data_IF_368872814433
#
_entry.id   IF_368872814433
#
_cell.length_a   1.000
_cell.length_b   1.000
_cell.length_c   1.000
_cell.angle_alpha   90.00
_cell.angle_beta   90.00
_cell.angle_gamma   90.00
#
_symmetry.space_group_name_H-M   'P 1'
#
loop_
_entity.id
_entity.type
_entity.pdbx_description
1 polymer ?
#
# COMPACT_ATOMS: atom_id res chain seq x y z
N UNK A 1 5.58 12.44 8.64
CA UNK A 1 5.11 11.34 9.35
C UNK A 1 5.18 10.46 8.29
N UNK A 2 5.91 9.45 9.26
CA UNK A 2 6.00 7.67 8.41
C UNK A 2 7.60 8.14 8.30
N UNK A 3 8.04 6.96 7.42
CA UNK A 3 9.05 6.30 7.49
C UNK A 3 9.56 6.01 5.65
N UNK A 4 8.58 5.97 5.37
CA UNK A 4 8.23 5.22 3.70
C UNK A 4 9.52 6.07 2.60
N UNK A 5 9.91 7.08 2.75
CA UNK A 5 10.84 7.32 2.12
C UNK A 5 12.38 7.16 2.59
N UNK A 6 12.50 6.39 3.87
CA UNK A 6 13.81 6.35 4.19
C UNK A 6 13.69 4.24 3.54
N UNK A 7 13.05 3.68 3.35
CA UNK A 7 13.25 2.40 2.71
C UNK A 7 12.78 2.63 0.74
N UNK A 8 14.04 1.46 0.68
CA UNK A 8 14.10 1.05 -0.98
C UNK A 8 12.84 0.43 -1.08
N UNK A 9 12.28 -0.11 -0.56
CA UNK A 9 10.81 -1.15 -0.85
C UNK A 9 9.56 -0.86 0.66
N UNK A 10 8.94 -1.45 0.17
CA UNK A 10 7.18 -1.28 0.77
C UNK A 10 6.44 -2.26 0.74
N UNK A 11 6.44 -3.78 1.48
CA UNK A 11 5.69 -4.37 1.61
C UNK A 11 4.01 -4.08 1.13
N UNK A 12 3.46 -4.96 0.67
CA UNK A 12 2.16 -4.72 0.86
C UNK A 12 1.34 -5.28 1.85
N UNK A 13 0.25 -4.61 2.97
CA UNK A 13 -0.27 -5.49 3.40
C UNK A 13 -1.39 -6.11 3.10
N UNK A 14 -2.01 -7.36 3.50
CA UNK A 14 -3.22 -8.41 3.02
C UNK A 14 -3.47 -9.05 3.71
N UNK A 15 -4.97 -8.62 4.20
CA UNK A 15 -5.60 -8.61 5.30
C UNK A 15 -6.99 -9.70 4.71
N UNK A 16 -6.27 -11.43 4.54
CA UNK A 16 -7.00 -12.06 3.73
C UNK A 16 -7.88 -13.49 4.46
N UNK A 17 -9.03 -13.31 4.03
CA UNK A 17 -9.91 -14.49 4.69
C UNK A 17 -10.64 -15.74 3.28
N UNK A 18 -10.88 -17.10 3.76
CA UNK A 18 -11.53 -17.43 2.94
C UNK A 18 -13.20 -17.64 2.69
N UNK A 19 -13.59 -16.92 4.20
CA UNK A 19 -15.28 -16.28 4.36
C UNK A 19 -15.24 -14.68 4.46
N UNK A 20 -16.59 -14.20 4.16
CA UNK A 20 -16.91 -12.72 4.46
C UNK A 20 -17.28 -12.49 5.88
N UNK A 21 -17.66 -11.29 6.51
CA UNK A 21 -17.36 -11.62 7.90
C UNK A 21 -16.49 -11.65 8.87
N UNK A 22 -15.09 -11.70 8.33
CA UNK A 22 -14.14 -11.93 9.13
C UNK A 22 -13.39 -10.75 9.49
N UNK A 23 -13.89 -9.73 9.02
CA UNK A 23 -13.48 -8.41 10.15
C UNK A 23 -12.26 -7.18 8.56
N UNK A 24 -11.69 -7.91 7.68
CA UNK A 24 -11.12 -7.30 6.59
C UNK A 24 -11.09 -6.29 6.74
N UNK A 25 -12.59 -5.58 5.67
CA UNK A 25 -12.80 -4.29 5.45
C UNK A 25 -12.42 -3.38 7.09
N UNK A 26 -12.94 -3.92 8.03
CA UNK A 26 -12.76 -3.15 9.67
C UNK A 26 -11.09 -3.23 9.91
N UNK A 27 -10.61 -4.12 9.20
CA UNK A 27 -9.16 -3.67 9.47
C UNK A 27 -8.81 -2.50 8.69
N UNK A 28 -9.05 -2.07 7.71
CA UNK A 28 -8.91 -1.33 6.83
C UNK A 28 -9.08 0.01 7.45
N UNK A 29 -10.46 -0.22 7.58
CA UNK A 29 -11.27 1.37 7.95
C UNK A 29 -10.10 1.61 9.59
N UNK A 30 -9.58 0.99 10.25
CA UNK A 30 -8.25 0.94 11.61
C UNK A 30 -7.44 1.61 10.86
N UNK A 31 -7.00 1.03 9.61
CA UNK A 31 -5.44 1.39 9.46
C UNK A 31 -5.82 2.98 8.24
N UNK A 32 -6.92 3.19 8.32
CA UNK A 32 -7.04 4.72 7.70
C UNK A 32 -6.81 5.44 8.81
N UNK A 33 -6.98 5.09 9.77
CA UNK A 33 -6.92 6.28 11.13
C UNK A 33 -5.31 6.42 11.66
N UNK A 34 -4.74 5.52 11.08
CA UNK A 34 -3.22 5.55 11.83
C UNK A 34 -2.05 6.06 10.23
N UNK A 35 -2.67 5.76 9.22
CA UNK A 35 -1.78 6.52 7.88
C UNK A 35 -1.62 7.37 7.81
N UNK A 36 -0.89 8.18 7.03
CA UNK A 36 -0.78 9.32 6.48
C UNK A 36 -1.56 9.49 4.89
N UNK A 37 -2.40 10.75 4.70
CA UNK A 37 -3.42 10.56 3.39
C UNK A 37 -4.19 9.43 2.91
N UNK A 38 -4.61 8.95 3.88
CA UNK A 38 -5.66 7.70 3.05
C UNK A 38 -6.28 8.08 1.69
N UNK A 39 -5.96 7.08 0.93
CA UNK A 39 -7.12 6.85 0.01
C UNK A 39 -7.52 5.49 0.17
N UNK A 40 -8.67 5.31 0.23
CA UNK A 40 -9.48 3.79 0.35
C UNK A 40 -10.20 4.06 -1.21
N UNK A 41 -10.05 2.94 -1.44
CA UNK A 41 -10.51 2.17 -3.00
C UNK A 41 -11.19 1.29 -2.64
N UNK A 42 -12.33 0.87 -3.11
CA UNK A 42 -13.02 -0.64 -3.85
C UNK A 42 -12.80 -1.04 -5.00
N UNK A 43 -13.21 0.16 -5.73
CA UNK A 43 -12.79 -0.04 -7.38
C UNK A 43 -12.24 1.18 -8.09
N UNK A 44 -10.57 1.12 -8.13
CA UNK A 44 -10.03 2.46 -8.42
C UNK A 44 -9.59 1.74 -9.89
N UNK A 45 -9.61 2.11 -10.87
CA UNK A 45 -8.86 2.27 -12.00
C UNK A 45 -7.45 2.34 -11.65
N UNK A 46 -6.15 1.83 -12.54
CA UNK A 46 -5.15 1.64 -12.73
C UNK A 46 -4.42 3.49 -12.69
N UNK A 47 -5.36 3.78 -14.11
CA UNK A 47 -5.53 5.83 -14.14
C UNK A 47 -5.47 6.59 -12.87
N UNK A 48 -6.49 6.02 -12.51
CA UNK A 48 -6.78 7.09 -11.00
C UNK A 48 -5.46 7.05 -10.27
N UNK A 49 -4.71 5.57 -9.79
CA UNK A 49 -3.66 5.64 -8.71
C UNK A 49 -2.71 6.03 -9.14
N UNK A 50 -2.49 5.86 -10.32
CA UNK A 50 -0.89 6.30 -11.00
C UNK A 50 -1.36 8.18 -11.04
N UNK A 51 -2.39 8.59 -11.26
CA UNK A 51 -2.40 9.90 -11.31
C UNK A 51 -2.74 10.48 -9.28
N UNK A 52 -3.26 9.67 -8.35
CA UNK A 52 -3.05 9.81 -6.82
C UNK A 52 -1.56 10.06 -6.37
N UNK A 53 -0.90 9.10 -6.56
CA UNK A 53 0.24 8.89 -6.76
C UNK A 53 1.67 10.07 -7.35
N UNK A 54 1.12 10.31 -8.06
CA UNK A 54 1.94 11.43 -8.97
C UNK A 54 1.67 13.14 -8.40
N UNK A 55 0.72 12.99 -7.41
CA UNK A 55 -0.02 14.31 -7.44
C UNK A 55 0.57 15.16 -6.62
N UNK A 56 0.35 16.69 -6.15
CA UNK A 56 1.29 17.56 -5.33
C UNK A 56 0.40 17.48 -4.15
N UNK A 57 -0.33 16.45 -3.48
CA UNK A 57 -1.35 16.27 -2.48
C UNK A 57 -0.47 16.04 -1.47
N UNK A 58 1.08 15.15 -2.32
CA UNK A 58 1.50 14.21 -1.05
C UNK A 58 1.27 12.99 -1.10
N UNK A 59 1.89 11.84 -1.20
CA UNK A 59 2.51 10.41 -1.23
C UNK A 59 0.75 9.71 -0.65
N UNK A 60 -0.16 9.39 -1.35
CA UNK A 60 -1.26 8.68 -0.94
C UNK A 60 -0.57 7.31 0.38
N UNK A 61 -1.40 6.68 1.12
CA UNK A 61 -1.64 5.31 1.73
C UNK A 61 -2.92 4.59 1.15
N UNK A 62 -2.51 3.57 -0.18
CA UNK A 62 -3.87 3.43 -0.69
C UNK A 62 -4.41 1.98 0.08
N UNK A 63 -5.60 1.96 0.71
CA UNK A 63 -6.32 0.97 1.31
C UNK A 63 -7.34 0.71 0.63
N UNK A 64 -7.21 -0.75 0.16
CA UNK A 64 -7.78 -1.12 -1.05
C UNK A 64 -8.96 -2.42 -0.41
N UNK A 65 -9.97 -2.36 -0.39
CA UNK A 65 -11.16 -3.30 -0.25
C UNK A 65 -12.05 -3.61 -1.24
N UNK A 66 -12.40 -5.06 -1.15
CA UNK A 66 -12.76 -6.40 -2.09
C UNK A 66 -12.01 -6.30 -3.27
N UNK A 67 -10.60 -6.81 -3.14
CA UNK A 67 -9.41 -6.88 -3.73
C UNK A 67 -9.94 -8.04 -4.54
N UNK A 68 -10.32 -8.46 -4.13
CA UNK A 68 -10.88 -9.85 -4.87
C UNK A 68 -12.10 -9.79 -6.03
N UNK A 69 -12.77 -8.74 -6.26
CA UNK A 69 -13.40 -8.35 -7.11
C UNK A 69 -12.46 -8.01 -8.48
N UNK A 70 -11.40 -7.40 -8.14
CA UNK A 70 -10.12 -7.14 -8.95
C UNK A 70 -9.25 -8.85 -9.61
N UNK A 71 -9.02 -9.05 -8.54
CA UNK A 71 -8.28 -10.66 -8.41
C UNK A 71 -8.75 -11.69 -8.80
N UNK A 72 -10.18 -12.03 -8.12
CA UNK A 72 -10.70 -13.25 -7.94
C UNK A 72 -10.66 -14.31 -9.26
N UNK A 73 -11.20 -15.29 -8.71
CA UNK A 73 -11.58 -16.38 -10.13
C UNK A 73 -12.66 -15.78 -10.77
N UNK A 74 -13.49 -15.00 -10.89
CA UNK A 74 -14.28 -14.08 -11.36
C UNK A 74 -14.02 -12.52 -11.87
N UNK A 75 -12.61 -12.23 -11.82
CA UNK A 75 -12.52 -11.17 -12.19
C UNK A 75 -11.76 -11.18 -13.59
N UNK A 76 -11.93 -9.94 -14.61
CA UNK A 76 -11.19 -10.18 -15.59
C UNK A 76 -9.99 -10.24 -15.49
N UNK A 77 -8.98 -10.01 -16.65
CA UNK A 77 -7.72 -9.49 -16.38
C UNK A 77 -7.47 -8.06 -16.05
N UNK A 78 -6.68 -8.01 -14.92
CA UNK A 78 -6.39 -6.59 -14.53
C UNK A 78 -4.88 -6.03 -14.46
N UNK A 79 -4.22 -6.65 -15.07
CA UNK A 79 -2.86 -6.70 -15.65
C UNK A 79 -2.36 -5.33 -15.33
N UNK A 80 -2.88 -3.92 -15.87
CA UNK A 80 -2.44 -2.79 -15.16
C UNK A 80 -2.40 -2.53 -13.73
N UNK A 81 -3.45 -3.23 -12.98
CA UNK A 81 -3.44 -2.96 -11.59
C UNK A 81 -2.42 -3.60 -10.92
N UNK A 82 -1.93 -5.03 -11.61
CA UNK A 82 -1.42 -5.89 -10.83
C UNK A 82 0.35 -5.40 -11.00
N UNK A 83 0.34 -4.63 -12.25
CA UNK A 83 1.99 -3.94 -12.70
C UNK A 83 1.94 -3.03 -11.47
N UNK A 84 0.93 -1.80 -11.06
CA UNK A 84 1.12 -0.75 -10.24
C UNK A 84 1.65 -1.39 -9.05
N UNK A 85 0.41 -2.56 -8.66
CA UNK A 85 1.07 -2.70 -7.15
C UNK A 85 2.43 -3.84 -7.14
N UNK A 86 2.74 -4.33 -8.28
CA UNK A 86 4.05 -5.10 -8.49
C UNK A 86 5.20 -4.17 -8.49
N UNK A 87 5.17 -2.66 -9.05
CA UNK A 87 6.25 -2.17 -9.41
C UNK A 87 6.37 -1.25 -8.11
N UNK A 88 5.16 -0.67 -7.26
CA UNK A 88 5.08 0.04 -6.18
C UNK A 88 5.28 0.02 -5.21
N UNK A 89 5.79 -1.65 -5.38
CA UNK A 89 6.60 -1.84 -3.56
C UNK A 89 7.92 -1.66 -3.42
N UNK A 90 8.82 -1.15 -4.62
CA UNK A 90 9.73 -0.69 -4.86
C UNK A 90 9.95 0.94 -4.87
N UNK A 91 10.53 1.80 -4.95
CA UNK A 91 11.13 3.23 -4.55
C UNK A 91 11.48 3.82 -6.35
N UNK A 92 11.85 2.79 -6.84
CA UNK A 92 12.45 3.03 -8.29
C UNK A 92 10.86 2.51 -9.20
N UNK A 93 10.34 1.48 -8.74
CA UNK A 93 8.54 1.65 -9.41
C UNK A 93 8.15 2.69 -9.94
N UNK A 94 8.33 2.55 -11.62
CA UNK A 94 7.36 3.51 -12.61
C UNK A 94 6.92 2.69 -13.53
N UNK A 95 5.53 3.47 -14.05
CA UNK A 95 5.11 2.56 -14.99
C UNK A 95 4.60 3.53 -16.40
N UNK A 96 5.50 3.16 -17.60
CA UNK A 96 5.01 4.30 -18.36
C UNK A 96 3.63 3.96 -19.51
N UNK A 97 3.41 5.00 -19.66
CA UNK A 97 2.52 4.91 -20.47
C UNK A 97 2.48 6.07 -21.40
N UNK A 98 1.46 5.71 -22.60
CA UNK A 98 1.49 6.86 -23.95
C UNK A 98 0.34 8.37 -23.22
N UNK A 99 0.58 9.30 -23.31
CA UNK A 99 -0.45 9.88 -22.96
C UNK A 99 -0.85 11.17 -24.72
N UNK A 100 -1.96 11.46 -24.70
CA UNK A 100 -2.15 12.16 -25.70
C UNK A 100 -1.67 13.57 -25.11
N UNK A 101 -0.93 14.11 -26.06
CA UNK A 101 -0.50 15.88 -25.82
C UNK A 101 -0.68 16.54 -27.18
N UNK A 102 -1.73 17.38 -27.25
CA UNK A 102 -2.20 17.55 -28.67
C UNK A 102 -2.63 16.61 -29.78
N UNK A 103 -2.13 16.75 -30.97
CA UNK A 103 -1.74 15.78 -31.64
C UNK A 103 -0.87 14.74 -31.65
N UNK A 104 0.32 14.80 -30.72
CA UNK A 104 1.38 14.09 -30.32
C UNK A 104 1.21 13.36 -29.24
N UNK A 105 1.60 11.91 -28.97
CA UNK A 105 1.90 10.81 -28.36
C UNK A 105 3.19 10.76 -27.46
N UNK A 106 3.13 11.29 -26.58
CA UNK A 106 4.20 11.24 -25.37
C UNK A 106 4.42 10.36 -24.02
N UNK A 107 5.77 9.49 -24.79
CA UNK A 107 6.00 8.03 -22.98
C UNK A 107 5.99 9.08 -22.01
N UNK A 108 5.50 9.03 -20.87
CA UNK A 108 5.22 9.08 -19.68
C UNK A 108 5.72 8.85 -18.36
N UNK A 109 6.87 8.70 -17.53
CA UNK A 109 6.92 7.63 -16.23
C UNK A 109 5.65 8.25 -15.40
N UNK A 110 4.85 7.17 -14.96
CA UNK A 110 4.28 7.32 -13.42
C UNK A 110 4.71 6.53 -12.59
N UNK A 111 4.85 7.12 -11.40
CA UNK A 111 5.59 6.45 -10.23
C UNK A 111 4.58 5.83 -9.55
N UNK A 112 4.76 4.37 -9.20
CA UNK A 112 4.06 3.76 -7.66
C UNK A 112 4.38 3.34 -6.83
N UNK A 113 5.51 4.09 -6.65
CA UNK A 113 5.78 3.90 -4.83
C UNK A 113 4.80 4.84 -3.94
N UNK A 114 4.87 3.43 -3.16
CA UNK A 114 3.10 3.99 -2.44
C UNK A 114 3.40 2.87 -1.07
N UNK A 115 2.87 3.33 0.22
CA UNK A 115 2.20 2.45 0.80
C UNK A 115 0.81 2.14 0.51
N UNK A 116 0.78 0.50 0.62
CA UNK A 116 -0.73 -0.39 -0.02
C UNK A 116 -0.99 -1.25 1.14
N UNK A 117 -2.48 -1.04 1.74
CA UNK A 117 -2.98 -2.49 2.12
C UNK A 117 -4.03 -2.41 1.84
N UNK A 118 -4.41 -3.93 1.60
CA UNK A 118 -5.73 -4.68 0.61
C UNK A 118 -6.45 -5.23 1.30
N UNK A 119 -7.83 -5.69 1.14
CA UNK A 119 -8.53 -6.47 1.90
C UNK A 119 -9.49 -7.34 0.85
N UNK A 120 -8.91 -8.96 0.83
CA UNK A 120 -9.99 -9.75 -0.04
C UNK A 120 -10.69 -10.89 0.79
N UNK A 121 -10.99 -11.48 -0.24
CA UNK A 121 -11.86 -12.91 -0.13
C UNK A 121 -10.62 -14.23 -0.90
N UNK A 122 -10.15 -15.20 -0.38
CA UNK A 122 -8.99 -15.99 -0.76
C UNK A 122 -7.60 -15.85 -0.88
N UNK A 123 -7.10 -15.74 -2.03
CA UNK A 123 -6.06 -15.45 -2.50
C UNK A 123 -5.65 -13.92 -3.41
N UNK A 124 -4.70 -13.85 -3.70
CA UNK A 124 -3.91 -12.92 -4.13
C UNK A 124 -3.26 -13.08 -5.22
N UNK A 125 -2.76 -12.44 -6.65
CA UNK A 125 -1.45 -13.24 -7.60
C UNK A 125 -0.06 -13.68 -6.73
N UNK A 126 0.10 -14.25 -6.91
CA UNK A 126 1.54 -15.02 -6.27
C UNK A 126 2.61 -14.07 -6.36
N UNK A 127 2.42 -12.82 -7.47
CA UNK A 127 3.44 -11.87 -7.72
C UNK A 127 3.42 -11.15 -6.15
N UNK A 128 2.11 -10.45 -6.10
CA UNK A 128 1.49 -9.70 -5.19
C UNK A 128 1.85 -10.52 -3.47
N UNK A 129 1.14 -11.45 -3.50
CA UNK A 129 1.76 -12.59 -2.19
C UNK A 129 3.29 -11.85 -1.57
N UNK A 130 4.18 -12.57 -2.75
CA UNK A 130 5.47 -12.64 -2.39
C UNK A 130 5.76 -11.18 -1.70
N UNK A 131 5.33 -10.39 -2.56
CA UNK A 131 5.81 -9.02 -1.66
C UNK A 131 4.68 -8.31 -0.67
N UNK A 132 3.84 -9.49 -0.05
CA UNK A 132 2.89 -8.61 1.19
C UNK A 132 3.33 -9.63 2.58
N UNK A 133 2.82 -8.92 3.33
CA UNK A 133 2.42 -9.09 4.55
C UNK A 133 1.44 -9.23 5.07
N UNK A 134 1.15 -10.54 5.00
CA UNK A 134 -0.17 -11.43 4.86
C UNK A 134 -1.08 -11.72 6.00
N UNK A 135 -1.70 -10.88 6.59
CA UNK A 135 -2.72 -11.13 7.83
C UNK A 135 -3.97 -11.95 7.38
N UNK A 136 -3.64 -13.52 7.77
CA UNK A 136 -4.84 -14.15 7.58
C UNK A 136 -5.57 -13.81 8.68
N UNK A 137 -7.17 -13.62 8.09
CA UNK A 137 -8.58 -13.45 9.22
C UNK A 137 -8.95 -14.46 8.96
N UNK A 138 -9.83 -15.00 10.43
CA UNK A 138 -11.33 -15.69 10.75
C UNK A 138 -12.09 -15.21 10.85
N UNK A 139 -13.11 -15.53 11.09
CA UNK A 139 -14.37 -15.11 11.62
C UNK A 139 -14.16 -15.48 13.27
N UNK A 140 -14.49 -14.27 14.18
CA UNK A 140 -14.40 -14.51 15.86
C UNK A 140 -15.27 -15.74 15.83
N UNK A 141 -15.16 -16.68 16.73
CA UNK A 141 -15.87 -17.46 17.83
C UNK A 141 -17.39 -16.75 18.02
N UNK A 142 -18.23 -17.35 18.50
CA UNK A 142 -19.59 -17.18 19.13
C UNK A 142 -19.11 -16.46 20.95
N UNK A 143 -17.80 -17.07 21.74
CA UNK A 143 -17.74 -16.88 23.05
C UNK A 143 -16.15 -16.09 22.84
N UNK A 144 -16.09 -15.58 21.59
CA UNK A 144 -14.87 -14.71 21.59
C UNK A 144 -15.55 -12.96 21.56
N UNK A 145 -15.62 -12.35 22.76
CA UNK A 145 -15.91 -11.23 23.03
C UNK A 145 -14.70 -10.13 22.82
N UNK A 146 -14.90 -9.26 21.36
CA UNK A 146 -14.56 -7.84 21.58
C UNK A 146 -15.35 -6.73 21.77
N UNK A 147 -14.76 -5.70 21.58
CA UNK A 147 -15.27 -4.26 21.87
C UNK A 147 -15.83 -4.27 20.46
N UNK A 148 -17.00 -3.28 20.21
CA UNK A 148 -17.39 -3.22 18.40
C UNK A 148 -16.71 -1.62 18.54
N UNK A 149 -15.75 -2.13 17.41
CA UNK A 149 -15.13 -0.60 16.18
C UNK A 149 -16.50 0.15 16.17
N UNK A 150 -16.62 1.46 16.64
CA UNK A 150 -17.17 2.35 15.65
C UNK A 150 -16.21 3.77 15.81
N UNK A 151 -15.97 4.26 14.51
CA UNK A 151 -15.59 5.51 13.95
C UNK A 151 -15.51 6.55 14.79
N UNK A 152 -16.83 6.99 15.03
CA UNK A 152 -17.28 7.91 16.22
C UNK A 152 -16.94 8.05 17.71
N UNK A 153 -16.29 6.98 18.02
CA UNK A 153 -15.55 6.97 18.99
C UNK A 153 -14.20 6.40 19.16
N UNK A 154 -13.92 5.86 17.94
CA UNK A 154 -12.11 5.03 18.13
C UNK A 154 -11.64 5.89 16.89
N UNK A 155 -11.85 6.56 16.19
CA UNK A 155 -11.12 7.55 15.57
C UNK A 155 -10.26 8.36 16.34
N UNK A 156 -10.82 9.03 17.30
CA UNK A 156 -9.65 9.88 17.81
C UNK A 156 -8.57 9.05 18.93
N UNK A 157 -8.61 7.73 18.97
CA UNK A 157 -7.93 6.78 19.64
C UNK A 157 -6.73 6.47 18.41
N UNK A 158 -6.75 6.22 16.98
CA UNK A 158 -6.40 5.71 16.15
C UNK A 158 -5.46 7.39 15.55
N UNK A 159 -6.03 8.38 15.52
CA UNK A 159 -5.34 9.47 15.09
C UNK A 159 -4.22 9.66 16.42
N UNK A 160 -4.57 10.06 18.20
CA UNK A 160 -3.75 9.59 18.78
C UNK A 160 -2.54 8.79 18.68
N UNK A 161 -2.47 7.64 18.31
CA UNK A 161 -2.05 6.74 18.04
C UNK A 161 -1.00 7.28 16.47
N UNK A 162 -1.40 7.43 15.61
CA UNK A 162 -1.13 8.23 14.17
C UNK A 162 0.04 9.22 14.71
N UNK A 163 -0.24 10.31 15.85
CA UNK A 163 0.57 11.17 16.16
C UNK A 163 1.72 10.21 16.87
N UNK A 164 1.82 9.52 17.83
CA UNK A 164 2.42 9.17 18.33
C UNK A 164 3.69 8.17 17.80
N UNK A 165 2.89 7.89 16.26
CA UNK A 165 3.90 6.96 15.49
C UNK A 165 4.46 8.29 14.76
N UNK A 166 3.86 9.38 14.29
CA UNK A 166 4.73 10.11 13.29
C UNK A 166 5.92 10.92 14.61
N UNK A 167 5.69 11.32 15.82
CA UNK A 167 6.32 11.74 16.47
C UNK A 167 7.89 10.52 16.39
N UNK A 168 7.50 9.20 16.89
CA UNK A 168 8.41 8.22 16.95
C UNK A 168 9.38 7.85 15.56
N UNK A 169 8.90 8.45 14.68
CA UNK A 169 9.38 8.09 13.06
C UNK A 169 10.28 9.37 12.78
N UNK A 170 9.97 10.80 13.32
CA UNK A 170 10.72 11.66 12.89
C UNK A 170 11.76 11.97 13.95
N UNK A 171 11.90 11.13 15.26
CA UNK A 171 12.80 11.37 16.29
C UNK A 171 13.48 9.93 16.00
N UNK A 172 13.26 8.98 14.91
CA UNK A 172 14.04 8.03 14.28
C UNK A 172 14.59 7.90 13.21
N UNK A 173 14.60 9.17 12.32
CA UNK A 173 14.50 9.55 10.43
C UNK A 173 15.67 8.96 9.97
N UNK A 174 16.80 9.60 10.87
CA UNK A 174 18.06 10.10 10.40
C UNK A 174 18.74 8.36 10.90
N UNK A 175 18.80 8.04 12.00
CA UNK A 175 19.13 6.47 11.71
C UNK A 175 18.95 5.84 11.21
N UNK A 176 17.38 5.83 11.17
CA UNK A 176 16.88 4.62 10.08
C UNK A 176 17.18 4.73 8.67
N UNK A 177 17.52 6.24 8.30
CA UNK A 177 18.07 6.66 7.07
C UNK A 177 19.20 5.86 6.58
N UNK A 178 20.20 5.59 7.54
CA UNK A 178 21.63 5.66 7.97
C UNK A 178 21.53 4.11 7.15
N UNK A 179 21.00 3.50 7.97
CA UNK A 179 20.76 1.81 8.05
C UNK A 179 20.54 1.56 6.84
N UNK A 180 19.47 1.81 6.35
CA UNK A 180 18.83 1.58 4.96
C UNK A 180 19.87 2.02 3.85
N UNK A 181 20.15 2.44 3.97
CA UNK A 181 21.48 3.10 3.07
C UNK A 181 22.37 1.61 2.44
N UNK A 182 22.24 1.18 1.18
CA UNK A 182 23.22 0.21 0.79
C UNK A 182 24.70 0.56 1.57
N UNK A 183 25.48 -0.30 1.86
CA UNK A 183 26.74 -0.21 2.12
C UNK A 183 27.29 -0.19 0.84
N UNK A 184 28.11 1.65 0.61
CA UNK A 184 28.77 1.53 -0.49
C UNK A 184 30.24 0.57 -0.54
N UNK A 185 29.53 -0.75 -1.04
CA UNK A 185 30.36 -2.01 -1.80
C UNK A 185 31.47 -1.28 -2.74
N UNK A 186 32.58 -1.00 -2.54
CA UNK A 186 33.53 0.02 -2.98
C UNK A 186 33.71 -1.54 -4.33
N UNK A 187 33.10 -1.00 -5.53
CA UNK A 187 33.42 -1.52 -6.87
C UNK A 187 34.56 -0.13 -7.46
N UNK A 188 35.99 -0.87 -7.08
CA UNK A 188 37.01 0.20 -7.47
C UNK A 188 37.11 -0.49 -8.78
N UNK A 189 36.53 0.33 -10.25
CA UNK A 189 37.01 0.33 -10.98
C UNK A 189 38.59 0.42 -11.69
N UNK A 190 39.17 -0.53 -11.30
CA UNK A 190 40.80 -0.77 -11.75
C UNK A 190 40.84 -1.23 -13.46
N UNK A 191 41.11 -0.47 -13.49
CA UNK A 191 41.47 -0.83 -15.59
C UNK A 191 42.38 -1.95 -15.68
N UNK A 192 42.09 -2.86 -16.25
CA UNK A 192 42.78 -3.53 -17.05
C UNK A 192 42.02 -3.57 -18.98
#
# INVERSE_FOLDING_TARGET
AHLLDCFDSTPRLAFLSPEPGSGKSRALEICETLVPHPMVAVNASAAALFRAVSGLEGRPTILFDEIDTVFGPRAGDNEELRGFLNAGHRRTGVTYRCVAEGDTQKVVPFPSYCAVAVAGLGSLPDTILTRSVIIRMRRRARNEKVEPFRARIHEADGHALRERLAQWADQHREQIAVLVRPLRQAVSYTHL
#
